data_IF_734960079833
#
_entry.id   IF_734960079833
#
_cell.length_a   1.000
_cell.length_b   1.000
_cell.length_c   1.000
_cell.angle_alpha   90.00
_cell.angle_beta   90.00
_cell.angle_gamma   90.00
#
_symmetry.space_group_name_H-M   'P 1'
#
loop_
_entity.id
_entity.type
_entity.pdbx_description
1 polymer ?
#
# COMPACT_ATOMS: atom_id res chain seq x y z
N UNK A 1 -29.07 11.96 -7.43
CA UNK A 1 -27.75 12.82 -6.99
C UNK A 1 -26.82 12.82 -8.28
N UNK A 2 -25.94 14.26 -8.01
CA UNK A 2 -25.40 14.28 -9.35
C UNK A 2 -23.62 13.81 -8.71
N UNK A 3 -22.99 13.81 -9.95
CA UNK A 3 -21.14 13.05 -9.52
C UNK A 3 -20.54 13.91 -9.08
N UNK A 4 -20.95 15.50 -8.93
CA UNK A 4 -19.96 16.29 -7.60
C UNK A 4 -20.42 16.36 -6.20
N UNK A 5 -21.72 15.78 -6.31
CA UNK A 5 -21.97 15.52 -4.67
C UNK A 5 -21.69 14.45 -4.14
N UNK A 6 -21.53 13.49 -4.93
CA UNK A 6 -20.99 11.82 -4.71
C UNK A 6 -19.65 11.97 -4.48
N UNK A 7 -18.83 12.30 -5.34
CA UNK A 7 -17.17 12.87 -5.39
C UNK A 7 -16.87 13.76 -3.72
N UNK A 8 -17.40 14.58 -3.47
CA UNK A 8 -17.78 15.65 -2.75
C UNK A 8 -18.37 14.62 -1.18
N UNK A 9 -19.27 13.90 -0.96
CA UNK A 9 -19.33 12.69 0.36
C UNK A 9 -18.05 11.84 0.57
N UNK A 10 -17.86 11.28 -1.01
CA UNK A 10 -16.54 10.52 -0.65
C UNK A 10 -15.44 11.06 -0.18
N UNK A 11 -14.97 12.25 -0.67
CA UNK A 11 -13.82 13.14 0.07
C UNK A 11 -14.16 13.47 1.34
N UNK A 12 -15.11 14.01 1.86
CA UNK A 12 -15.43 14.00 3.68
C UNK A 12 -15.21 12.26 4.39
N UNK A 13 -16.17 11.25 3.29
CA UNK A 13 -15.69 10.01 4.10
C UNK A 13 -13.96 9.40 4.20
N UNK A 14 -13.39 9.80 3.23
CA UNK A 14 -11.86 9.86 3.28
C UNK A 14 -11.17 10.61 4.30
N UNK A 15 -11.39 11.86 4.58
CA UNK A 15 -11.11 13.36 5.66
C UNK A 15 -11.35 12.13 7.15
N UNK A 16 -12.34 11.92 7.38
CA UNK A 16 -12.83 11.20 8.52
C UNK A 16 -12.14 10.06 9.01
N UNK A 17 -11.59 9.50 7.78
CA UNK A 17 -11.01 8.01 8.02
C UNK A 17 -9.55 8.41 8.16
N UNK A 18 -8.99 9.56 7.73
CA UNK A 18 -7.72 9.78 7.63
C UNK A 18 -7.36 10.21 9.06
N UNK A 19 -8.44 11.06 9.99
CA UNK A 19 -8.43 11.47 11.07
C UNK A 19 -8.24 10.10 12.23
N UNK A 20 -9.24 9.15 11.61
CA UNK A 20 -8.98 7.73 12.73
C UNK A 20 -7.63 7.31 12.26
N UNK A 21 -6.87 6.84 11.41
CA UNK A 21 -5.90 6.60 10.75
C UNK A 21 -4.98 7.32 11.94
N UNK A 22 -4.78 8.77 11.77
CA UNK A 22 -3.78 9.60 12.45
C UNK A 22 -3.73 9.09 13.89
N UNK A 23 -5.10 8.88 14.52
CA UNK A 23 -5.07 9.25 16.14
C UNK A 23 -4.53 7.48 16.41
N UNK A 24 -5.10 6.47 15.47
CA UNK A 24 -4.29 4.82 15.82
C UNK A 24 -3.15 4.67 15.68
N UNK A 25 -2.26 5.67 14.93
CA UNK A 25 -0.62 6.02 14.71
C UNK A 25 0.18 6.69 15.46
N UNK A 26 -0.66 7.47 16.23
CA UNK A 26 -0.25 7.86 17.47
C UNK A 26 -0.27 7.53 18.88
N UNK A 27 -1.32 6.18 18.79
CA UNK A 27 -1.72 5.56 19.42
C UNK A 27 -0.42 4.54 19.65
N UNK A 28 -0.10 4.14 18.55
CA UNK A 28 0.95 3.19 18.14
C UNK A 28 2.18 3.87 18.82
N UNK A 29 2.42 5.09 18.17
CA UNK A 29 3.68 5.40 18.43
C UNK A 29 4.10 5.57 20.36
N UNK A 30 2.96 6.11 20.97
CA UNK A 30 2.70 6.14 22.74
C UNK A 30 3.59 4.57 22.77
N UNK A 31 3.02 3.84 22.40
CA UNK A 31 3.13 2.11 22.70
C UNK A 31 4.44 2.01 22.25
N UNK A 32 5.22 2.07 21.47
CA UNK A 32 6.81 1.96 20.95
C UNK A 32 7.63 2.67 21.58
N UNK A 33 7.09 3.78 22.01
CA UNK A 33 7.92 4.71 23.10
C UNK A 33 8.05 4.04 24.66
N UNK A 34 7.17 3.21 25.15
CA UNK A 34 7.32 2.54 26.46
C UNK A 34 7.68 1.69 25.99
N UNK A 35 7.95 0.68 25.37
CA UNK A 35 8.36 -0.50 24.84
C UNK A 35 9.42 -0.16 23.90
N UNK A 36 10.53 0.77 24.50
CA UNK A 36 11.80 0.94 23.21
C UNK A 36 12.85 -0.16 23.07
N UNK A 37 12.78 -0.84 24.31
CA UNK A 37 14.36 -1.59 23.98
C UNK A 37 13.68 -2.76 24.42
N UNK A 38 12.55 -3.22 24.02
CA UNK A 38 11.83 -4.46 23.71
C UNK A 38 11.92 -5.01 22.42
N UNK A 39 12.59 -5.90 21.82
CA UNK A 39 12.37 -6.27 20.02
C UNK A 39 11.54 -6.13 19.42
N UNK A 40 10.07 -5.90 20.28
CA UNK A 40 8.88 -6.20 19.37
C UNK A 40 8.66 -4.52 19.06
N UNK A 41 9.12 -3.72 19.67
CA UNK A 41 9.10 -2.34 19.56
C UNK A 41 9.13 -2.28 17.65
N UNK A 42 10.23 -3.11 16.79
CA UNK A 42 9.93 -2.48 15.75
C UNK A 42 9.00 -3.40 14.87
N UNK A 43 8.25 -4.44 15.30
CA UNK A 43 6.82 -4.11 14.52
C UNK A 43 6.02 -2.80 14.64
N UNK A 44 5.96 -2.24 16.07
CA UNK A 44 5.03 -1.04 16.06
C UNK A 44 6.16 0.36 14.81
N UNK A 45 7.14 0.51 15.42
CA UNK A 45 7.78 1.33 14.36
C UNK A 45 7.11 0.82 12.69
N UNK A 46 7.81 -0.60 12.41
CA UNK A 46 6.68 -0.65 10.91
C UNK A 46 5.17 -0.23 10.89
N UNK A 47 4.27 -0.54 11.83
CA UNK A 47 2.98 0.03 11.51
C UNK A 47 2.89 1.46 11.46
N UNK A 48 3.79 2.39 12.07
CA UNK A 48 3.67 2.94 12.23
C UNK A 48 4.30 4.04 10.81
N UNK A 49 5.53 3.69 10.34
CA UNK A 49 6.08 3.53 9.22
C UNK A 49 4.85 3.53 7.97
N UNK A 50 3.94 2.09 8.06
CA UNK A 50 2.78 2.18 7.08
C UNK A 50 1.57 3.77 7.47
N UNK A 51 1.46 3.63 8.56
CA UNK A 51 0.73 4.89 8.65
C UNK A 51 1.23 6.04 8.29
N UNK A 52 2.12 6.67 8.07
CA UNK A 52 3.28 7.58 7.94
C UNK A 52 2.56 7.60 6.10
N UNK A 53 2.57 6.39 5.12
CA UNK A 53 2.45 5.78 3.53
C UNK A 53 1.00 5.97 3.56
N UNK A 54 -0.17 5.81 4.50
CA UNK A 54 -0.84 5.53 4.05
C UNK A 54 -1.82 6.61 4.16
N UNK A 55 -1.60 7.55 5.09
CA UNK A 55 -1.98 9.09 5.51
C UNK A 55 -1.26 10.21 4.18
N UNK A 56 -0.42 9.85 3.24
CA UNK A 56 0.53 10.66 2.26
C UNK A 56 -0.74 10.12 0.75
N UNK A 57 -1.26 8.81 1.04
CA UNK A 57 -2.18 8.49 0.40
C UNK A 57 -3.21 8.95 0.49
N UNK A 58 -3.92 8.61 1.44
CA UNK A 58 -5.29 9.54 1.62
C UNK A 58 -5.26 11.40 1.35
N UNK A 59 -4.16 11.93 1.93
CA UNK A 59 -4.33 12.99 1.17
C UNK A 59 -4.04 13.52 0.13
N UNK A 60 -3.56 12.73 -0.86
CA UNK A 60 -2.84 12.64 -2.42
C UNK A 60 -4.54 12.62 -3.07
N UNK A 61 -5.58 11.33 -2.69
CA UNK A 61 -6.59 10.95 -3.18
C UNK A 61 -7.46 12.58 -2.94
N UNK A 62 -7.61 12.32 -1.89
CA UNK A 62 -8.27 13.69 -0.82
C UNK A 62 -8.30 15.09 -1.93
N UNK A 63 -7.48 15.22 -2.43
CA UNK A 63 -6.35 16.80 -2.86
C UNK A 63 -6.93 16.60 -4.64
N UNK A 64 -6.75 15.09 -5.33
CA UNK A 64 -7.14 14.74 -6.81
C UNK A 64 -8.82 14.77 -6.67
N UNK A 65 -9.49 14.50 -5.82
CA UNK A 65 -11.02 14.54 -5.26
C UNK A 65 -11.70 15.92 -5.30
N UNK A 66 -10.89 16.70 -4.98
CA UNK A 66 -11.82 18.05 -4.72
C UNK A 66 -11.00 18.89 -5.88
N UNK A 67 -9.85 18.79 -6.68
CA UNK A 67 -9.81 19.20 -8.01
C UNK A 67 -10.60 18.88 -8.92
N UNK A 68 -11.22 19.86 -9.92
CA UNK A 68 -11.50 20.12 -11.06
C UNK A 68 -11.16 19.21 -11.98
N UNK A 69 -11.14 17.66 -12.59
CA UNK A 69 -10.10 17.69 -13.70
C UNK A 69 -9.88 18.73 -14.67
N UNK A 70 -8.76 19.15 -15.02
CA UNK A 70 -8.19 19.73 -16.05
C UNK A 70 -8.08 18.88 -17.36
N UNK A 71 -8.90 19.25 -18.28
CA UNK A 71 -9.04 18.50 -19.39
C UNK A 71 -7.29 18.67 -20.18
N UNK A 72 -6.56 17.40 -20.25
CA UNK A 72 -5.39 17.23 -20.32
C UNK A 72 -5.40 16.95 -21.98
N UNK A 73 -4.82 18.09 -22.71
CA UNK A 73 -5.05 18.48 -23.92
C UNK A 73 -3.76 17.58 -23.97
N UNK A 74 -3.23 16.49 -24.89
CA UNK A 74 -2.16 16.04 -25.45
C UNK A 74 -2.06 14.80 -26.26
N UNK A 75 -1.70 15.56 -27.47
CA UNK A 75 -1.39 14.55 -28.84
C UNK A 75 0.18 13.72 -28.88
N UNK A 76 -0.72 12.36 -29.48
CA UNK A 76 0.25 11.27 -29.85
C UNK A 76 0.20 10.33 -29.32
N UNK A 77 -0.21 9.69 -30.75
CA UNK A 77 -0.62 8.01 -30.68
C UNK A 77 0.26 7.29 -31.47
N UNK A 78 1.57 7.61 -31.37
CA UNK A 78 2.49 6.54 -32.00
C UNK A 78 3.74 5.94 -30.62
N UNK A 79 3.47 6.86 -29.90
CA UNK A 79 4.67 6.35 -28.86
C UNK A 79 4.06 6.00 -27.38
N UNK A 80 2.24 5.75 -27.27
CA UNK A 80 1.79 5.36 -26.38
C UNK A 80 2.01 3.78 -26.81
N UNK A 81 1.84 3.14 -27.67
CA UNK A 81 2.10 1.49 -27.80
C UNK A 81 3.20 1.12 -26.91
N UNK A 82 4.48 1.53 -27.69
CA UNK A 82 5.75 0.75 -26.62
C UNK A 82 5.52 1.25 -25.28
N UNK A 83 5.35 2.41 -24.48
CA UNK A 83 5.57 2.80 -23.54
C UNK A 83 4.52 1.75 -22.76
N UNK A 84 3.41 1.31 -23.28
CA UNK A 84 2.17 0.47 -23.04
C UNK A 84 3.08 -0.90 -22.28
N UNK A 85 3.40 -1.82 -23.81
CA UNK A 85 3.93 -2.35 -23.43
C UNK A 85 5.08 -2.64 -22.79
N UNK A 86 5.78 -1.91 -22.66
CA UNK A 86 6.79 -1.84 -21.93
C UNK A 86 6.90 -1.96 -19.91
N UNK A 87 4.93 -0.81 -19.84
CA UNK A 87 4.82 -1.24 -18.74
C UNK A 87 4.23 -2.40 -18.38
N UNK A 88 3.69 -3.18 -19.07
CA UNK A 88 3.28 -4.35 -18.75
C UNK A 88 4.05 -5.73 -18.87
N UNK A 89 5.44 -5.32 -19.01
CA UNK A 89 6.61 -5.95 -19.04
C UNK A 89 6.96 -5.80 -17.71
N UNK A 90 6.96 -4.83 -17.33
CA UNK A 90 7.49 -4.29 -16.27
C UNK A 90 6.28 -5.13 -15.09
N UNK A 91 5.34 -4.94 -15.16
CA UNK A 91 4.16 -5.21 -14.19
C UNK A 91 3.98 -6.79 -14.21
N UNK A 92 4.11 -7.38 -15.02
CA UNK A 92 4.68 -8.99 -15.07
C UNK A 92 5.85 -9.80 -14.13
N UNK A 93 6.85 -8.97 -14.61
CA UNK A 93 8.50 -9.18 -13.62
C UNK A 93 8.05 -8.64 -12.55
N UNK A 94 7.22 -7.63 -11.82
CA UNK A 94 7.23 -7.61 -10.56
C UNK A 94 6.47 -8.42 -9.74
N UNK A 95 4.98 -8.78 -10.67
CA UNK A 95 4.11 -9.75 -9.82
C UNK A 95 5.22 -10.76 -9.47
N UNK A 96 5.64 -11.40 -10.61
CA UNK A 96 6.31 -12.97 -9.89
C UNK A 96 7.50 -12.19 -9.30
N UNK A 97 8.07 -11.32 -8.31
CA UNK A 97 9.13 -11.22 -7.58
C UNK A 97 8.18 -11.01 -6.57
N UNK A 98 6.99 -10.27 -6.51
CA UNK A 98 6.64 -10.54 -5.28
C UNK A 98 5.58 -12.04 -5.11
N UNK A 99 5.45 -12.52 -5.56
CA UNK A 99 5.08 -13.83 -5.37
C UNK A 99 6.25 -15.25 -5.40
N UNK A 100 7.60 -14.85 -5.61
CA UNK A 100 8.36 -15.38 -4.78
C UNK A 100 8.72 -14.83 -3.21
N UNK A 101 8.63 -13.73 -3.01
CA UNK A 101 8.88 -13.61 -1.62
C UNK A 101 7.73 -14.02 -0.87
N UNK A 102 6.53 -13.89 -1.42
CA UNK A 102 5.53 -14.35 0.00
C UNK A 102 5.98 -15.99 -0.17
N UNK A 103 6.25 -17.11 -0.99
CA UNK A 103 6.83 -17.90 -0.87
C UNK A 103 8.02 -18.41 -0.14
N UNK A 104 9.31 -17.08 -0.46
CA UNK A 104 10.48 -17.69 0.59
C UNK A 104 9.98 -17.24 2.05
N UNK A 105 8.97 -16.09 2.03
CA UNK A 105 8.45 -16.21 3.25
C UNK A 105 7.47 -17.24 4.26
N UNK A 106 7.34 -18.28 3.56
CA UNK A 106 6.33 -19.35 4.34
C UNK A 106 7.30 -20.62 3.91
N UNK A 107 8.61 -20.51 3.47
CA UNK A 107 9.71 -21.34 3.26
C UNK A 107 10.19 -21.26 4.71
N UNK A 108 10.46 -19.82 5.34
CA UNK A 108 11.16 -19.69 6.46
C UNK A 108 10.54 -19.66 7.57
N UNK A 109 9.16 -19.67 7.50
CA UNK A 109 8.12 -19.81 8.28
C UNK A 109 8.37 -21.17 9.02
N UNK A 110 8.04 -22.26 7.71
CA UNK A 110 8.19 -23.33 8.36
C UNK A 110 9.79 -24.47 8.23
N UNK A 111 10.91 -23.05 8.51
CA UNK A 111 11.76 -23.88 9.26
C UNK A 111 12.59 -22.52 10.59
N UNK A 112 11.21 -22.09 10.97
CA UNK A 112 11.34 -21.46 12.44
C UNK A 112 10.61 -21.98 13.36
N UNK A 113 10.49 -23.37 13.46
CA UNK A 113 10.34 -24.35 14.47
C UNK A 113 11.16 -24.02 15.94
N UNK A 114 11.33 -22.88 16.50
CA UNK A 114 12.33 -22.92 17.56
C UNK A 114 11.48 -21.89 19.04
N UNK A 115 11.45 -21.96 20.31
CA UNK A 115 11.69 -21.18 21.17
C UNK A 115 11.65 -19.82 20.64
N UNK A 116 10.97 -18.55 20.73
CA UNK A 116 10.85 -17.40 20.71
C UNK A 116 11.02 -16.70 19.51
N UNK A 117 10.25 -18.08 18.09
CA UNK A 117 9.97 -17.90 16.52
C UNK A 117 8.83 -16.86 16.54
N UNK A 118 8.06 -16.52 17.65
CA UNK A 118 6.85 -15.81 17.36
C UNK A 118 6.98 -14.50 16.67
N UNK A 119 7.65 -14.02 16.70
CA UNK A 119 8.43 -12.08 16.56
C UNK A 119 8.63 -12.62 15.00
N UNK A 120 9.44 -13.37 14.59
CA UNK A 120 9.72 -13.87 13.32
C UNK A 120 8.57 -14.06 12.66
N UNK A 121 8.16 -15.38 13.17
CA UNK A 121 6.52 -15.82 12.27
C UNK A 121 5.48 -14.58 12.40
N UNK A 122 5.02 -13.43 13.09
CA UNK A 122 4.52 -12.61 12.60
C UNK A 122 4.70 -11.02 11.86
N UNK A 123 6.24 -11.34 11.80
CA UNK A 123 6.95 -10.14 10.86
C UNK A 123 7.11 -10.81 9.58
N UNK A 124 7.00 -12.48 9.00
CA UNK A 124 7.59 -13.05 7.58
C UNK A 124 5.96 -13.42 7.74
N UNK A 125 4.86 -12.92 8.51
CA UNK A 125 3.61 -13.06 8.06
C UNK A 125 3.42 -11.65 7.33
N UNK A 126 3.60 -10.14 7.90
CA UNK A 126 3.24 -9.14 7.47
C UNK A 126 3.73 -9.06 5.97
N UNK A 127 4.91 -9.27 6.19
CA UNK A 127 5.92 -9.17 4.55
C UNK A 127 5.29 -9.99 3.43
N UNK A 128 4.67 -11.19 3.58
CA UNK A 128 3.74 -12.39 2.97
C UNK A 128 2.34 -11.70 2.52
N UNK A 129 1.97 -10.98 3.76
CA UNK A 129 0.18 -9.74 3.35
C UNK A 129 0.63 -9.10 2.79
N UNK A 130 1.87 -7.90 2.74
CA UNK A 130 2.30 -6.90 1.76
C UNK A 130 2.81 -7.33 0.37
N UNK A 131 3.46 -8.74 0.41
CA UNK A 131 3.45 -8.70 -1.13
C UNK A 131 2.26 -9.39 -1.75
N UNK A 132 1.07 -9.50 -1.22
CA UNK A 132 -0.23 -9.90 -1.88
C UNK A 132 -0.77 -8.88 -1.48
N UNK A 133 -1.09 -7.89 -1.04
CA UNK A 133 -1.17 -6.00 -1.59
C UNK A 133 -0.43 -5.33 -2.68
N UNK A 134 0.87 -5.78 -3.02
CA UNK A 134 1.05 -5.15 -3.66
C UNK A 134 0.88 -6.00 -5.02
N UNK A 135 0.46 -7.32 -4.92
CA UNK A 135 0.50 -7.76 -6.42
C UNK A 135 -0.81 -7.45 -6.96
N UNK A 136 -2.12 -6.82 -5.69
CA UNK A 136 -3.50 -6.59 -6.52
C UNK A 136 -3.25 -5.08 -6.50
N UNK A 137 -2.56 -4.32 -6.32
CA UNK A 137 -2.31 -3.06 -6.68
C UNK A 137 -1.36 -3.19 -8.39
N UNK A 138 -0.35 -4.35 -8.35
CA UNK A 138 -0.06 -3.86 -9.90
C UNK A 138 -1.13 -4.83 -10.43
N UNK A 139 -2.18 -5.66 -10.11
CA UNK A 139 -3.24 -5.83 -11.25
C UNK A 139 -4.26 -4.93 -11.75
N UNK A 140 -4.25 -3.74 -10.55
CA UNK A 140 -5.44 -2.75 -10.85
C UNK A 140 -4.63 -1.66 -11.80
N UNK A 141 -2.95 -1.74 -11.80
CA UNK A 141 -2.29 -0.70 -12.82
C UNK A 141 -2.48 -1.61 -14.00
N UNK A 142 -2.42 -2.87 -14.15
CA UNK A 142 -2.19 -3.53 -15.48
C UNK A 142 -3.88 -3.24 -15.73
N UNK A 143 -4.99 -3.50 -15.54
CA UNK A 143 -6.03 -3.21 -15.80
C UNK A 143 -6.31 -1.83 -16.34
N UNK A 144 -5.65 -0.69 -15.75
CA UNK A 144 -6.07 0.61 -16.12
C UNK A 144 -4.90 0.93 -17.49
N UNK A 145 -3.70 -0.16 -17.50
CA UNK A 145 -3.11 0.24 -18.84
C UNK A 145 -3.00 -0.27 -19.91
N UNK A 146 -3.81 -1.54 -19.63
CA UNK A 146 -4.83 -2.49 -20.75
C UNK A 146 -5.80 -1.63 -21.61
N UNK A 147 -5.97 -0.76 -20.93
CA UNK A 147 -7.59 0.28 -21.45
C UNK A 147 -8.73 -0.82 -21.41
#
# INVERSE_FOLDING_TARGET
MNAKKERELFAAGLERLLRKENNIVEEYRGLAELIEDIPASLLLDWVITEGAAHHTLLCTIIRSLKQIPRKKTGNGADSVGIVRDNALRWIGRLRLKEQAVTADCRSLKRQACWEEGDLIDALLDALAMDSKKHQRFLLMVEKTVKG
#
